data_IF_770304491060
#
_entry.id   IF_770304491060
#
_cell.length_a   1.000
_cell.length_b   1.000
_cell.length_c   1.000
_cell.angle_alpha   90.00
_cell.angle_beta   90.00
_cell.angle_gamma   90.00
#
_symmetry.space_group_name_H-M   'P 1'
#
loop_
_entity.id
_entity.type
_entity.pdbx_description
1 polymer ?
#
# COMPACT_ATOMS: atom_id res chain seq x y z
N UNK A 1 -36.01 19.54 28.18
CA UNK A 1 -35.25 18.18 28.21
C UNK A 1 -34.16 18.74 26.88
N UNK A 2 -32.91 19.46 26.92
CA UNK A 2 -31.75 19.16 27.39
C UNK A 2 -31.30 18.62 26.19
N UNK A 3 -30.26 19.54 25.56
CA UNK A 3 -29.64 19.57 23.88
C UNK A 3 -28.14 19.13 24.86
N UNK A 4 -27.75 18.12 24.31
CA UNK A 4 -26.02 18.39 24.34
C UNK A 4 -24.64 19.15 24.66
N UNK A 5 -24.34 19.83 25.43
CA UNK A 5 -23.50 20.97 25.76
C UNK A 5 -21.78 19.53 25.10
N UNK A 6 -21.37 20.99 24.07
CA UNK A 6 -19.52 20.08 23.90
C UNK A 6 -18.65 20.65 24.91
N UNK A 7 -17.61 20.10 25.12
CA UNK A 7 -17.03 20.27 25.90
C UNK A 7 -15.60 20.98 25.52
N UNK A 8 -14.92 22.23 25.78
CA UNK A 8 -14.12 22.67 25.54
C UNK A 8 -12.86 22.45 26.29
N UNK A 9 -11.73 22.41 25.71
CA UNK A 9 -10.45 22.04 26.20
C UNK A 9 -9.28 22.97 25.95
N UNK A 10 -8.41 23.40 27.03
CA UNK A 10 -7.80 24.48 26.93
C UNK A 10 -5.96 24.26 26.25
N UNK A 11 -5.82 25.30 26.04
CA UNK A 11 -4.13 25.17 25.82
C UNK A 11 -2.99 25.48 26.40
N UNK A 12 -2.51 24.55 27.16
CA UNK A 12 -1.27 24.75 27.90
C UNK A 12 -0.10 25.02 27.24
N UNK A 13 0.45 26.29 27.57
CA UNK A 13 1.81 26.90 27.41
C UNK A 13 2.97 25.89 27.87
N UNK A 14 4.30 25.89 27.30
CA UNK A 14 5.36 24.99 27.87
C UNK A 14 6.34 26.86 28.26
N UNK A 15 7.18 26.68 29.39
CA UNK A 15 8.16 27.40 29.28
C UNK A 15 9.57 27.04 30.13
N UNK A 16 10.38 27.32 29.06
CA UNK A 16 11.88 26.91 29.24
C UNK A 16 12.65 27.66 30.77
N UNK A 17 12.88 26.46 31.39
CA UNK A 17 14.44 26.81 32.13
C UNK A 17 14.52 25.33 33.07
N UNK A 18 16.04 25.01 33.56
CA UNK A 18 17.17 25.10 33.07
C UNK A 18 18.01 24.64 34.62
N UNK A 19 19.55 24.68 34.79
CA UNK A 19 19.72 23.97 35.96
C UNK A 19 20.26 22.10 35.45
N UNK A 20 20.96 21.43 36.24
CA UNK A 20 22.48 22.01 36.30
C UNK A 20 23.47 20.91 37.66
N UNK A 21 24.40 20.90 37.02
CA UNK A 21 25.44 19.73 38.09
C UNK A 21 25.74 18.61 37.14
N UNK A 22 26.71 17.98 37.18
CA UNK A 22 27.97 17.35 37.81
C UNK A 22 27.88 16.59 38.57
N UNK A 23 28.79 15.67 38.58
CA UNK A 23 30.53 14.99 38.40
C UNK A 23 30.13 13.73 37.64
N UNK A 24 31.29 13.11 37.43
CA UNK A 24 32.74 13.10 37.27
C UNK A 24 33.17 11.80 35.96
N UNK A 25 34.38 12.11 35.38
CA UNK A 25 34.83 11.09 34.55
C UNK A 25 36.39 11.27 34.30
N UNK A 26 37.75 10.41 34.92
CA UNK A 26 39.26 10.49 34.75
C UNK A 26 39.04 9.93 33.89
N UNK A 27 40.04 9.84 32.81
CA UNK A 27 41.32 10.15 33.26
C UNK A 27 42.27 11.09 31.72
N UNK A 28 43.48 11.81 32.15
CA UNK A 28 44.75 12.13 31.01
C UNK A 28 45.29 10.41 30.18
N UNK A 29 45.40 10.55 28.76
CA UNK A 29 46.40 11.56 28.53
C UNK A 29 47.05 11.84 26.80
N UNK A 30 47.99 12.46 26.93
CA UNK A 30 48.31 13.46 25.74
C UNK A 30 49.09 12.54 25.04
N UNK A 31 48.81 13.04 23.71
CA UNK A 31 50.42 13.16 22.42
C UNK A 31 50.01 13.70 20.99
N UNK A 32 50.56 14.59 20.60
CA UNK A 32 51.38 14.58 19.32
C UNK A 32 50.74 15.98 18.41
N UNK A 33 51.05 17.16 18.34
CA UNK A 33 50.89 18.09 17.56
C UNK A 33 51.73 18.60 16.85
N UNK A 34 51.46 18.63 15.14
CA UNK A 34 52.68 19.11 14.34
C UNK A 34 51.37 20.01 13.13
N UNK A 35 52.31 21.55 13.56
CA UNK A 35 51.04 22.30 12.35
C UNK A 35 51.81 22.25 11.07
N UNK A 36 51.42 22.99 9.92
CA UNK A 36 51.52 23.36 8.49
C UNK A 36 50.17 24.10 8.06
N UNK A 37 49.81 24.95 7.46
CA UNK A 37 50.26 26.38 6.55
C UNK A 37 49.71 26.20 5.95
N UNK A 38 49.39 28.12 6.04
CA UNK A 38 48.05 28.79 5.28
C UNK A 38 49.44 29.70 4.07
N UNK A 39 48.70 29.57 2.51
CA UNK A 39 48.54 30.78 2.38
C UNK A 39 46.71 30.35 1.39
N UNK A 40 46.05 31.30 0.79
CA UNK A 40 46.06 32.71 0.97
C UNK A 40 45.43 33.12 -0.62
N UNK A 41 44.06 33.57 -0.46
CA UNK A 41 43.75 33.64 -2.03
C UNK A 41 42.24 34.18 -1.81
N UNK A 42 41.93 35.69 -2.08
CA UNK A 42 40.92 36.79 -2.10
C UNK A 42 39.66 36.11 -3.46
N UNK A 43 38.61 35.81 -2.81
CA UNK A 43 37.50 34.78 -4.29
C UNK A 43 36.25 34.78 -3.78
N UNK A 44 35.50 36.74 -3.75
CA UNK A 44 33.91 36.26 -3.65
C UNK A 44 33.39 35.78 -5.59
N UNK A 45 32.61 34.41 -4.88
CA UNK A 45 31.69 34.10 -5.90
C UNK A 45 30.24 33.48 -4.96
N UNK A 46 29.52 34.30 -5.08
CA UNK A 46 28.21 34.30 -4.72
C UNK A 46 27.41 33.18 -5.35
N UNK A 47 27.68 32.05 -5.12
CA UNK A 47 27.21 30.45 -5.87
C UNK A 47 26.02 30.47 -4.66
N UNK A 48 24.61 31.02 -4.71
CA UNK A 48 23.06 30.34 -3.73
C UNK A 48 23.44 29.30 -4.20
N UNK A 49 23.22 28.19 -3.09
CA UNK A 49 23.27 27.08 -3.63
C UNK A 49 21.81 26.94 -3.15
N UNK A 50 20.82 26.47 -4.49
CA UNK A 50 19.73 25.52 -4.95
C UNK A 50 20.29 24.61 -4.27
N UNK A 51 20.18 24.60 -2.89
CA UNK A 51 19.51 23.22 -2.04
C UNK A 51 18.13 23.29 -2.72
N UNK A 52 17.92 22.66 -4.23
CA UNK A 52 16.73 22.45 -4.85
C UNK A 52 16.20 20.96 -4.31
N UNK A 53 14.98 21.24 -3.27
CA UNK A 53 14.28 20.21 -2.25
C UNK A 53 14.26 19.23 -3.07
N UNK A 54 14.67 18.24 -2.75
CA UNK A 54 14.98 16.92 -3.33
C UNK A 54 13.78 16.22 -3.09
N UNK A 55 12.57 15.97 -3.34
CA UNK A 55 11.69 15.62 -2.60
C UNK A 55 11.41 14.30 -2.90
N UNK A 56 11.42 13.12 -1.58
CA UNK A 56 11.77 12.34 -1.16
C UNK A 56 10.50 12.08 -1.50
N UNK A 57 9.89 12.01 -3.04
CA UNK A 57 9.02 11.24 -3.81
C UNK A 57 9.16 9.17 -3.65
N UNK A 58 8.47 9.17 -2.07
CA UNK A 58 8.56 7.62 -1.97
C UNK A 58 8.18 6.72 -2.91
N UNK A 59 9.46 6.01 -3.53
CA UNK A 59 9.35 4.72 -3.91
C UNK A 59 7.57 4.03 -4.18
N UNK A 60 6.81 4.57 -5.31
CA UNK A 60 5.27 4.34 -5.36
C UNK A 60 5.33 2.83 -5.29
N UNK A 61 4.56 2.27 -4.23
CA UNK A 61 4.87 0.80 -4.27
C UNK A 61 3.97 -0.18 -5.16
N UNK A 62 4.50 -1.24 -5.81
CA UNK A 62 3.95 -1.55 -6.86
C UNK A 62 2.74 -2.75 -6.42
N UNK A 63 2.77 -2.85 -5.25
CA UNK A 63 1.54 -3.54 -4.70
C UNK A 63 0.38 -3.17 -3.61
N UNK A 64 -0.86 -3.14 -4.20
CA UNK A 64 -2.19 -3.06 -2.98
C UNK A 64 -1.75 -3.92 -1.97
N UNK A 65 -2.09 -2.81 -0.65
CA UNK A 65 -1.34 -3.93 0.18
C UNK A 65 -2.13 -5.17 1.43
N UNK A 66 -3.67 -4.53 0.50
CA UNK A 66 -4.89 -5.34 1.24
C UNK A 66 -4.74 -6.90 0.40
N UNK A 67 -4.46 -6.63 -0.79
CA UNK A 67 -5.27 -7.80 -1.72
C UNK A 67 -3.66 -8.25 -2.78
N UNK A 68 -2.60 -7.95 -2.55
CA UNK A 68 -1.08 -7.96 -3.17
C UNK A 68 -1.51 -7.60 -5.08
N UNK A 69 -2.78 -7.42 -5.20
CA UNK A 69 -2.85 -6.81 -6.85
C UNK A 69 -1.73 -5.84 -7.22
N UNK A 70 -1.20 -5.89 -8.51
CA UNK A 70 -0.36 -3.86 -9.01
C UNK A 70 -0.98 -3.80 -8.72
N UNK A 71 -0.33 -2.55 -8.47
CA UNK A 71 -1.44 -0.94 -8.86
C UNK A 71 -1.02 -0.30 -9.95
N UNK A 72 0.22 -0.53 -10.90
CA UNK A 72 -0.12 -0.38 -12.13
C UNK A 72 -0.71 -1.19 -12.98
N UNK A 73 -1.32 -2.30 -13.17
CA UNK A 73 -1.96 -3.10 -14.06
C UNK A 73 -3.85 -2.38 -13.76
N UNK A 74 -3.66 -2.21 -12.45
CA UNK A 74 -5.32 -1.51 -12.31
C UNK A 74 -5.33 0.05 -11.94
N UNK A 75 -4.10 0.81 -12.62
CA UNK A 75 -4.08 2.37 -12.71
C UNK A 75 -5.49 2.74 -12.48
N UNK A 76 -6.29 2.67 -13.50
CA UNK A 76 -7.51 3.65 -13.76
C UNK A 76 -8.70 3.14 -12.60
N UNK A 77 -7.84 2.40 -11.52
CA UNK A 77 -9.40 2.23 -10.52
C UNK A 77 -8.88 2.34 -9.63
N UNK A 78 -7.91 3.05 -9.37
CA UNK A 78 -6.63 3.75 -7.69
C UNK A 78 -7.42 4.36 -6.86
N UNK A 79 -7.49 3.91 -5.77
CA UNK A 79 -7.75 5.07 -4.86
C UNK A 79 -6.71 5.29 -3.79
N UNK A 80 -5.99 6.74 -3.80
CA UNK A 80 -4.79 6.81 -2.76
C UNK A 80 -5.69 8.03 -1.82
N UNK A 81 -4.89 7.62 -0.52
CA UNK A 81 -5.53 8.07 1.19
C UNK A 81 -3.76 8.41 0.81
N UNK A 82 -3.92 9.78 1.57
CA UNK A 82 -2.89 10.25 2.21
C UNK A 82 -3.23 10.54 4.01
N UNK A 83 -2.58 9.70 4.34
CA UNK A 83 -3.08 9.86 6.38
C UNK A 83 -2.37 11.01 6.96
N UNK A 84 -2.74 11.64 8.11
CA UNK A 84 -2.10 12.27 9.13
C UNK A 84 -0.44 12.47 9.52
N UNK A 85 0.07 11.15 9.25
CA UNK A 85 1.30 10.96 9.07
C UNK A 85 2.36 10.82 7.88
N UNK A 86 1.71 11.58 7.08
CA UNK A 86 2.19 12.40 5.79
C UNK A 86 2.38 11.30 4.71
N UNK A 87 2.01 10.29 5.36
CA UNK A 87 2.13 9.10 4.08
C UNK A 87 1.02 8.55 3.41
N UNK A 88 1.20 8.27 2.18
CA UNK A 88 0.45 8.14 1.02
C UNK A 88 0.18 6.97 0.66
N UNK A 89 -0.54 6.42 0.22
CA UNK A 89 -0.81 4.82 -0.03
C UNK A 89 -1.98 4.69 -1.12
N UNK A 90 -1.86 3.90 -2.19
CA UNK A 90 -2.83 3.50 -3.34
C UNK A 90 -3.40 2.29 -2.82
N UNK A 91 -4.59 1.99 -3.29
CA UNK A 91 -5.55 0.59 -3.18
C UNK A 91 -5.97 0.59 -4.89
N UNK A 92 -6.43 -0.83 -4.94
CA UNK A 92 -6.41 -0.71 -6.37
C UNK A 92 -7.94 -0.73 -6.85
N UNK A 93 -8.57 -0.46 -5.97
CA UNK A 93 -10.17 -0.46 -5.72
C UNK A 93 -10.73 0.25 -4.80
N UNK A 94 -12.03 0.32 -4.83
CA UNK A 94 -12.91 1.42 -3.67
C UNK A 94 -13.09 -0.17 -2.74
N UNK A 95 -13.26 -1.19 -2.97
CA UNK A 95 -13.45 -2.63 -2.01
C UNK A 95 -12.00 -2.55 -1.20
N UNK A 96 -11.26 -2.09 -1.99
CA UNK A 96 -9.65 -2.35 -0.94
C UNK A 96 -9.93 -0.67 0.20
N UNK A 97 -9.90 0.10 -0.52
CA UNK A 97 -10.31 1.41 -0.10
C UNK A 97 -11.06 1.66 1.35
N UNK A 98 -12.51 1.16 1.33
CA UNK A 98 -13.47 0.63 2.23
C UNK A 98 -13.14 0.07 3.44
N UNK A 99 -12.04 -1.00 2.89
CA UNK A 99 -11.89 -2.02 4.18
C UNK A 99 -10.78 -0.81 4.89
N UNK A 100 -10.06 -0.05 4.84
CA UNK A 100 -8.97 0.49 5.36
C UNK A 100 -9.99 2.21 5.42
N UNK A 101 -11.19 2.86 5.11
CA UNK A 101 -11.93 3.88 5.76
C UNK A 101 -12.39 3.30 6.61
N UNK A 102 -12.92 1.96 6.79
CA UNK A 102 -13.75 1.48 8.20
C UNK A 102 -12.52 1.38 9.74
N UNK A 103 -11.43 0.93 8.98
CA UNK A 103 -10.58 1.41 10.63
C UNK A 103 -9.88 1.86 10.54
N UNK A 104 -9.41 3.09 9.84
CA UNK A 104 -8.78 4.37 9.89
C UNK A 104 -9.19 5.28 9.15
N UNK A 105 -10.77 5.88 9.24
CA UNK A 105 -11.27 7.00 8.81
C UNK A 105 -10.75 8.55 9.31
N UNK A 106 -10.26 8.23 10.54
CA UNK A 106 -9.88 9.62 10.91
C UNK A 106 -8.98 10.12 11.30
N UNK A 107 -7.79 8.89 10.23
CA UNK A 107 -6.20 9.35 10.06
C UNK A 107 -6.24 9.90 8.37
N UNK A 108 -7.48 9.43 7.40
CA UNK A 108 -7.24 10.19 6.51
C UNK A 108 -7.35 11.58 6.21
N UNK A 109 -6.56 12.16 5.41
CA UNK A 109 -6.15 13.49 5.62
C UNK A 109 -6.49 14.12 4.15
N UNK A 110 -6.35 13.36 2.95
CA UNK A 110 -6.45 13.63 1.53
C UNK A 110 -7.11 12.06 0.98
N UNK A 111 -8.25 12.17 -0.06
CA UNK A 111 -8.22 11.60 -0.61
C UNK A 111 -8.38 11.74 -2.46
N UNK A 112 -7.80 10.63 -3.21
CA UNK A 112 -7.61 10.79 -4.43
C UNK A 112 -8.22 9.66 -5.16
N UNK A 113 -9.20 9.81 -6.52
CA UNK A 113 -9.04 8.39 -7.24
C UNK A 113 -8.01 8.89 -8.90
N UNK A 114 -8.22 7.56 -9.45
CA UNK A 114 -7.76 7.53 -10.36
C UNK A 114 -8.84 8.00 -11.89
N UNK A 115 -8.86 8.69 -12.32
CA UNK A 115 -9.67 9.02 -13.71
C UNK A 115 -9.56 7.77 -14.37
N UNK A 116 -10.73 7.62 -15.10
CA UNK A 116 -10.80 5.95 -15.49
C UNK A 116 -9.96 6.05 -17.03
N UNK A 117 -10.67 7.58 -17.61
CA UNK A 117 -9.64 7.80 -19.43
C UNK A 117 -8.58 7.99 -18.93
N UNK A 118 -7.95 8.87 -18.22
CA UNK A 118 -6.54 8.94 -18.05
C UNK A 118 -5.95 8.34 -17.62
N UNK A 119 -6.10 7.62 -15.93
CA UNK A 119 -5.33 6.72 -15.20
C UNK A 119 -4.66 8.18 -14.14
N UNK A 120 -4.94 9.45 -14.86
CA UNK A 120 -4.50 10.71 -13.69
C UNK A 120 -5.12 10.70 -12.47
N UNK A 121 -4.48 10.88 -11.26
CA UNK A 121 -5.28 11.46 -9.64
C UNK A 121 -5.69 12.39 -9.81
N UNK A 122 -6.84 12.66 -9.13
CA UNK A 122 -7.55 13.60 -8.79
C UNK A 122 -8.42 13.79 -7.59
N UNK A 123 -8.93 14.73 -7.56
CA UNK A 123 -9.88 14.98 -5.66
C UNK A 123 -10.82 13.87 -5.36
N UNK A 124 -10.75 12.95 -4.85
CA UNK A 124 -12.20 12.42 -4.97
C UNK A 124 -13.73 13.23 -4.90
N UNK A 125 -13.60 14.12 -4.40
CA UNK A 125 -14.54 14.89 -4.25
C UNK A 125 -15.30 16.11 -5.23
N UNK A 126 -14.10 15.63 -5.96
CA UNK A 126 -14.57 16.16 -7.56
C UNK A 126 -14.97 15.50 -8.51
N UNK A 127 -14.84 14.28 -8.28
CA UNK A 127 -15.09 13.23 -9.32
C UNK A 127 -15.96 12.89 -9.44
N UNK A 128 -16.64 12.19 -10.67
CA UNK A 128 -17.82 11.63 -10.78
C UNK A 128 -17.81 10.30 -10.98
N UNK A 129 -18.85 9.80 -10.21
CA UNK A 129 -19.01 7.76 -10.11
C UNK A 129 -20.00 7.22 -10.89
N UNK A 130 -19.35 6.30 -12.18
CA UNK A 130 -20.01 5.54 -12.63
C UNK A 130 -20.05 4.39 -12.20
N UNK A 131 -21.57 3.57 -11.49
CA UNK A 131 -21.68 2.85 -10.42
C UNK A 131 -22.66 1.81 -11.20
N UNK A 132 -22.59 0.73 -10.79
CA UNK A 132 -23.34 -0.18 -11.16
C UNK A 132 -23.37 -1.09 -13.27
N UNK A 133 -22.61 -0.06 -13.65
CA UNK A 133 -22.50 0.06 -15.10
C UNK A 133 -21.50 -1.30 -15.52
N UNK A 134 -21.75 -2.00 -16.56
CA UNK A 134 -21.98 -3.54 -17.06
C UNK A 134 -20.20 -4.11 -17.13
N UNK A 135 -19.49 -2.44 -16.85
CA UNK A 135 -18.04 -2.70 -16.87
C UNK A 135 -16.97 -3.44 -15.77
N UNK A 136 -16.05 -4.08 -15.93
CA UNK A 136 -15.84 -4.89 -14.85
C UNK A 136 -15.31 -4.68 -13.83
N UNK A 137 -15.91 -4.97 -12.67
CA UNK A 137 -15.65 -4.40 -11.25
C UNK A 137 -13.71 -4.67 -10.75
N UNK A 138 -13.41 -4.00 -10.13
CA UNK A 138 -12.05 -4.49 -9.67
C UNK A 138 -12.48 -4.65 -8.30
N UNK A 139 -12.19 -5.33 -7.69
CA UNK A 139 -12.87 -6.63 -6.45
C UNK A 139 -14.36 -6.03 -5.73
N UNK A 140 -14.24 -5.63 -6.65
CA UNK A 140 -16.41 -5.49 -6.47
C UNK A 140 -16.93 -6.33 -7.06
N UNK A 141 -18.01 -6.53 -6.18
CA UNK A 141 -19.44 -6.78 -7.13
C UNK A 141 -20.17 -6.01 -8.08
N UNK A 142 -20.18 -5.26 -7.91
CA UNK A 142 -20.91 -3.73 -8.36
C UNK A 142 -19.90 -2.58 -8.73
N UNK A 143 -19.68 -2.59 -10.02
CA UNK A 143 -18.41 -1.41 -10.51
C UNK A 143 -18.56 -0.40 -10.47
N UNK A 144 -17.20 0.33 -10.25
CA UNK A 144 -17.33 1.64 -9.46
C UNK A 144 -16.19 2.23 -10.42
N UNK A 145 -16.73 3.40 -11.56
CA UNK A 145 -15.34 3.95 -11.91
C UNK A 145 -15.62 5.34 -11.80
N UNK A 146 -14.07 5.69 -11.94
CA UNK A 146 -14.44 7.34 -11.51
C UNK A 146 -13.53 8.54 -12.85
N UNK A 147 -14.57 9.16 -12.84
CA UNK A 147 -14.16 10.71 -14.29
C UNK A 147 -13.82 11.77 -13.38
N UNK A 148 -13.10 12.00 -14.21
CA UNK A 148 -12.95 13.50 -14.11
C UNK A 148 -13.94 14.65 -14.82
N UNK A 149 -14.60 14.63 -15.33
CA UNK A 149 -15.88 15.32 -16.04
C UNK A 149 -16.47 14.50 -15.82
N UNK A 150 -17.94 15.03 -15.96
CA UNK A 150 -19.62 14.66 -15.63
C UNK A 150 -20.04 14.29 -17.55
N UNK A 151 -19.32 14.97 -18.33
CA UNK A 151 -19.67 14.86 -20.00
C UNK A 151 -19.57 13.26 -20.55
N UNK A 152 -17.79 13.10 -19.71
CA UNK A 152 -17.37 11.74 -19.72
C UNK A 152 -17.87 10.56 -19.22
N UNK A 153 -18.38 10.77 -18.09
CA UNK A 153 -19.41 9.93 -17.15
C UNK A 153 -20.73 9.75 -17.72
N UNK A 154 -21.07 10.30 -18.42
CA UNK A 154 -22.86 10.61 -19.23
C UNK A 154 -22.21 9.74 -20.29
N UNK A 155 -21.57 9.61 -21.21
CA UNK A 155 -21.08 8.85 -22.19
C UNK A 155 -20.68 7.67 -21.81
N UNK A 156 -20.17 7.02 -21.00
CA UNK A 156 -20.11 5.68 -20.42
C UNK A 156 -21.34 5.79 -19.78
N UNK A 157 -21.72 6.27 -19.16
CA UNK A 157 -22.94 5.64 -18.68
C UNK A 157 -24.36 5.27 -19.96
N UNK A 158 -23.92 6.37 -21.19
CA UNK A 158 -25.03 5.72 -22.55
C UNK A 158 -24.96 4.47 -22.81
N UNK A 159 -23.37 4.61 -22.41
CA UNK A 159 -22.85 3.34 -23.73
C UNK A 159 -22.83 1.70 -22.99
N UNK A 160 -22.52 1.90 -20.89
CA UNK A 160 -22.63 0.92 -20.56
C UNK A 160 -23.52 0.42 -19.07
N UNK A 161 -24.89 1.76 -19.21
CA UNK A 161 -25.83 1.95 -18.03
C UNK A 161 -24.82 2.31 -16.88
N UNK A 162 -25.88 2.04 -15.95
CA UNK A 162 -25.52 2.54 -14.60
C UNK A 162 -25.95 3.99 -13.99
N UNK A 163 -25.27 4.15 -12.56
CA UNK A 163 -26.00 5.38 -11.81
C UNK A 163 -25.10 6.04 -11.76
N UNK A 164 -24.54 7.91 -11.94
CA UNK A 164 -23.50 8.37 -11.49
C UNK A 164 -23.76 9.00 -10.25
N UNK A 165 -23.23 8.79 -9.47
CA UNK A 165 -22.78 9.10 -8.07
C UNK A 165 -21.86 10.36 -7.82
N UNK A 166 -22.03 10.90 -6.41
CA UNK A 166 -20.76 11.57 -6.06
C UNK A 166 -20.43 10.68 -4.56
N UNK A 167 -18.94 11.21 -4.43
CA UNK A 167 -17.97 10.99 -3.36
C UNK A 167 -18.82 10.34 -2.39
N UNK A 168 -19.56 11.22 -1.52
CA UNK A 168 -20.39 10.46 -0.43
C UNK A 168 -20.80 9.11 -0.90
N UNK A 169 -22.03 9.46 -1.64
CA UNK A 169 -22.72 7.77 -2.16
C UNK A 169 -21.78 6.95 -2.56
N UNK A 170 -20.72 7.00 -3.19
CA UNK A 170 -19.87 5.94 -3.96
C UNK A 170 -19.05 5.39 -2.85
N UNK A 171 -18.56 6.21 -2.12
CA UNK A 171 -17.72 5.32 -0.50
C UNK A 171 -19.02 4.82 0.72
N UNK A 172 -20.08 5.06 0.97
CA UNK A 172 -21.02 4.56 1.32
C UNK A 172 -21.64 3.06 0.60
N UNK A 173 -22.01 3.31 -0.65
CA UNK A 173 -21.96 1.88 -1.81
C UNK A 173 -21.01 0.85 -1.44
N UNK A 174 -19.14 1.77 -1.66
CA UNK A 174 -18.17 0.78 -1.22
C UNK A 174 -18.23 -0.07 -0.03
N UNK A 175 -18.89 0.61 1.14
CA UNK A 175 -18.77 0.45 2.37
C UNK A 175 -20.12 -1.03 2.50
N UNK A 176 -21.01 -0.55 1.84
CA UNK A 176 -22.51 -1.63 1.93
C UNK A 176 -21.99 -2.98 1.29
N UNK A 177 -21.24 -2.32 0.11
CA UNK A 177 -21.11 -3.50 -0.92
C UNK A 177 -20.19 -5.05 -0.45
N UNK A 178 -18.62 -4.52 0.45
CA UNK A 178 -18.54 -5.36 1.32
C UNK A 178 -18.96 -7.05 1.72
N UNK A 179 -19.68 -6.97 2.28
CA UNK A 179 -20.05 -8.59 2.64
C UNK A 179 -20.08 -9.21 1.13
N UNK A 180 -20.94 -8.32 0.14
CA UNK A 180 -20.98 -9.03 -1.26
C UNK A 180 -19.79 -9.43 -1.86
N UNK A 181 -18.79 -8.25 -2.26
CA UNK A 181 -17.45 -8.46 -2.33
C UNK A 181 -16.58 -9.79 -1.79
N UNK A 182 -16.34 -9.86 -0.45
CA UNK A 182 -15.89 -11.09 -0.18
C UNK A 182 -16.68 -12.58 -0.22
N UNK A 183 -17.21 -12.33 -0.38
CA UNK A 183 -18.22 -13.50 -0.76
C UNK A 183 -18.01 -14.14 -2.36
N UNK A 184 -17.98 -12.93 -3.33
CA UNK A 184 -17.53 -13.25 -4.46
C UNK A 184 -15.79 -13.30 -4.57
N UNK A 185 -15.01 -12.64 -3.85
CA UNK A 185 -13.77 -12.83 -3.83
C UNK A 185 -13.29 -14.34 -2.93
N UNK A 186 -13.86 -14.93 -1.83
CA UNK A 186 -13.79 -15.99 -0.88
C UNK A 186 -13.61 -16.94 -2.39
N UNK A 187 -14.90 -17.12 -3.40
CA UNK A 187 -14.82 -17.90 -4.73
C UNK A 187 -13.73 -18.22 -5.77
N UNK A 188 -13.39 -16.59 -6.34
CA UNK A 188 -12.14 -15.97 -6.97
C UNK A 188 -10.93 -16.66 -6.43
N UNK A 189 -10.80 -16.54 -5.46
CA UNK A 189 -9.04 -16.31 -4.33
C UNK A 189 -9.15 -18.26 -4.31
N UNK A 190 -10.32 -18.78 -4.22
CA UNK A 190 -9.86 -20.05 -3.55
C UNK A 190 -9.67 -21.09 -5.13
N UNK A 191 -10.44 -20.84 -6.24
CA UNK A 191 -9.86 -21.05 -8.01
C UNK A 191 -8.67 -20.93 -8.07
N UNK A 192 -8.45 -19.48 -7.96
CA UNK A 192 -7.02 -18.85 -8.21
C UNK A 192 -6.04 -19.10 -7.27
N UNK A 193 -5.90 -19.73 -5.85
CA UNK A 193 -5.81 -20.59 -5.36
C UNK A 193 -4.99 -21.98 -5.38
N UNK A 194 -5.72 -22.76 -6.68
CA UNK A 194 -5.83 -24.04 -7.16
C UNK A 194 -4.80 -24.13 -7.90
N UNK A 195 -5.31 -22.74 -8.85
CA UNK A 195 -4.00 -22.24 -9.75
C UNK A 195 -2.54 -22.40 -9.63
N UNK A 196 -2.65 -21.86 -8.21
CA UNK A 196 -1.31 -21.26 -7.49
C UNK A 196 -0.90 -22.14 -7.31
N UNK A 197 -0.88 -23.41 -6.67
CA UNK A 197 -0.86 -24.72 -6.18
C UNK A 197 -0.09 -25.84 -7.73
N UNK A 198 -0.94 -25.90 -8.76
CA UNK A 198 0.07 -25.98 -10.07
C UNK A 198 1.12 -24.91 -10.06
N UNK A 199 1.34 -24.00 -10.10
CA UNK A 199 1.93 -23.23 -10.26
C UNK A 199 3.57 -23.35 -9.82
N UNK A 200 3.18 -23.58 -8.23
CA UNK A 200 4.26 -24.04 -7.54
C UNK A 200 4.76 -25.15 -7.46
N UNK A 201 3.87 -26.72 -8.30
CA UNK A 201 4.52 -27.62 -9.05
C UNK A 201 5.13 -27.37 -9.59
N UNK A 202 5.04 -27.13 -10.84
CA UNK A 202 5.67 -26.73 -12.12
C UNK A 202 6.72 -25.94 -12.14
N UNK A 203 6.98 -24.75 -11.45
CA UNK A 203 7.98 -24.08 -10.92
C UNK A 203 9.08 -24.83 -10.06
N UNK A 204 9.00 -26.69 -9.45
CA UNK A 204 9.66 -26.90 -8.77
C UNK A 204 9.68 -26.52 -7.17
N UNK A 205 8.95 -25.50 -6.44
CA UNK A 205 9.14 -24.91 -5.32
C UNK A 205 8.57 -26.23 -4.13
N UNK A 206 7.87 -27.34 -4.43
CA UNK A 206 8.04 -28.43 -3.03
C UNK A 206 8.80 -29.45 -3.44
N UNK A 207 9.62 -29.34 -4.37
CA UNK A 207 10.78 -29.88 -4.44
C UNK A 207 12.30 -29.64 -2.84
N UNK A 208 12.23 -28.37 -2.28
CA UNK A 208 12.47 -27.66 -1.19
C UNK A 208 11.38 -27.45 -0.41
N UNK A 209 9.60 -26.87 -0.61
CA UNK A 209 9.18 -26.69 0.76
C UNK A 209 8.18 -27.90 0.65
N UNK A 210 8.37 -29.28 -0.13
CA UNK A 210 7.18 -29.92 0.48
C UNK A 210 6.54 -30.55 -0.31
N UNK A 211 5.70 -31.50 -0.64
CA UNK A 211 4.49 -32.04 -1.22
C UNK A 211 3.38 -31.02 -0.38
N UNK A 212 3.17 -29.83 -1.40
CA UNK A 212 1.92 -29.05 -1.00
C UNK A 212 2.42 -28.14 -0.25
N UNK A 213 3.76 -27.79 0.31
CA UNK A 213 4.26 -26.81 0.97
C UNK A 213 4.34 -27.03 2.64
N UNK A 214 4.08 -28.31 3.09
CA UNK A 214 3.50 -29.06 4.35
C UNK A 214 5.43 -28.96 4.90
N UNK A 215 6.43 -29.01 4.36
CA UNK A 215 7.99 -28.69 4.23
C UNK A 215 8.48 -30.52 4.46
N UNK A 216 9.82 -30.30 4.27
CA UNK A 216 10.90 -31.85 4.03
C UNK A 216 11.98 -31.02 4.99
N UNK A 217 11.91 -30.08 6.15
CA UNK A 217 13.08 -30.34 6.57
C UNK A 217 14.10 -28.63 5.59
N UNK A 218 14.14 -29.10 4.66
CA UNK A 218 14.76 -28.30 3.64
C UNK A 218 14.61 -26.92 2.97
N UNK A 219 13.07 -26.68 3.56
CA UNK A 219 12.43 -25.02 3.28
C UNK A 219 11.80 -25.09 4.26
N UNK A 220 10.82 -23.74 4.63
CA UNK A 220 9.93 -23.56 5.98
C UNK A 220 8.78 -23.98 5.17
N UNK A 221 8.23 -24.94 6.02
CA UNK A 221 6.93 -25.36 5.10
C UNK A 221 5.66 -23.98 5.75
N UNK A 222 4.98 -23.59 4.57
CA UNK A 222 4.14 -22.56 4.31
C UNK A 222 3.05 -22.56 5.47
N UNK A 223 2.32 -24.27 6.06
CA UNK A 223 1.78 -24.71 7.17
C UNK A 223 1.95 -24.01 8.58
N UNK A 224 3.36 -23.75 8.67
CA UNK A 224 3.89 -23.24 10.23
C UNK A 224 3.45 -22.29 10.45
N UNK A 225 3.06 -21.88 11.83
CA UNK A 225 2.87 -20.92 12.63
C UNK A 225 4.10 -19.91 12.89
N UNK A 226 5.28 -20.06 12.65
CA UNK A 226 6.58 -19.59 12.31
C UNK A 226 6.75 -18.70 10.96
N UNK A 227 6.32 -19.76 10.07
CA UNK A 227 6.56 -19.20 9.06
C UNK A 227 5.21 -18.17 8.67
N UNK A 228 4.00 -18.07 9.11
CA UNK A 228 2.94 -17.31 9.40
C UNK A 228 3.31 -15.99 9.69
N UNK A 229 3.69 -15.75 10.90
CA UNK A 229 4.55 -14.53 11.61
C UNK A 229 5.22 -14.42 11.03
N UNK A 230 6.06 -14.84 10.49
CA UNK A 230 6.87 -14.08 8.88
C UNK A 230 6.61 -13.26 7.34
N UNK A 231 5.44 -14.46 7.11
CA UNK A 231 5.02 -14.08 6.40
C UNK A 231 3.71 -13.29 6.31
N UNK A 232 3.30 -12.33 7.33
CA UNK A 232 2.31 -11.62 7.58
C UNK A 232 1.49 -10.24 6.73
N UNK A 233 2.10 -10.38 5.30
CA UNK A 233 1.09 -9.95 4.53
C UNK A 233 1.62 -10.44 3.46
N UNK A 234 0.54 -10.59 2.20
CA UNK A 234 0.45 -10.74 0.86
C UNK A 234 1.95 -10.18 0.26
N UNK A 235 2.36 -8.90 0.08
CA UNK A 235 3.49 -7.99 0.05
C UNK A 235 4.65 -8.71 0.53
N UNK A 236 5.03 -9.13 1.54
CA UNK A 236 5.93 -9.98 2.47
C UNK A 236 6.26 -11.75 1.34
N UNK A 237 5.02 -12.00 0.69
CA UNK A 237 5.26 -13.09 -0.06
C UNK A 237 5.67 -12.82 -1.03
N UNK A 238 5.10 -11.94 -2.00
CA UNK A 238 6.03 -11.81 -3.30
C UNK A 238 7.02 -11.34 -2.83
N UNK A 239 7.28 -10.58 -2.49
CA UNK A 239 8.77 -9.76 -2.27
C UNK A 239 9.63 -11.47 -1.95
N UNK A 240 9.38 -12.15 -1.37
CA UNK A 240 10.48 -13.29 -0.69
C UNK A 240 10.25 -14.44 -2.09
N UNK A 241 9.36 -14.57 -2.65
CA UNK A 241 9.15 -15.08 -3.95
C UNK A 241 9.83 -14.54 -5.52
N UNK A 242 9.62 -12.93 -5.37
CA UNK A 242 11.03 -12.24 -6.75
C UNK A 242 11.95 -12.16 -6.36
N UNK A 243 12.48 -11.51 -5.02
CA UNK A 243 13.85 -11.70 -4.47
C UNK A 243 14.45 -12.62 -4.10
N UNK A 244 13.64 -14.14 -3.62
CA UNK A 244 14.47 -15.08 -3.39
C UNK A 244 14.50 -14.93 -1.72
N UNK A 245 15.89 -15.98 -1.01
CA UNK A 245 16.30 -15.72 0.55
C UNK A 245 16.96 -16.91 0.37
N UNK A 246 18.53 -16.69 0.70
CA UNK A 246 19.54 -17.46 0.70
C UNK A 246 19.32 -18.69 -0.40
N UNK A 247 19.28 -20.09 0.26
CA UNK A 247 19.04 -21.58 -0.82
C UNK A 247 17.80 -20.81 -1.56
N UNK A 248 16.80 -20.66 -1.43
CA UNK A 248 15.67 -20.30 -1.95
C UNK A 248 15.89 -18.93 -3.28
N UNK A 249 15.80 -19.38 -4.80
CA UNK A 249 16.47 -18.34 -5.80
C UNK A 249 15.23 -17.67 -6.36
N UNK A 250 16.10 -16.32 -6.68
CA UNK A 250 14.62 -15.28 -7.09
C UNK A 250 13.96 -15.71 -8.27
N UNK A 251 12.50 -15.31 -8.33
CA UNK A 251 11.84 -16.01 -9.64
C UNK A 251 11.35 -14.60 -10.37
N UNK A 252 11.66 -13.56 -9.90
CA UNK A 252 11.89 -11.65 -10.90
C UNK A 252 12.04 -12.13 -12.28
N UNK A 253 11.09 -12.01 -13.59
CA UNK A 253 11.68 -12.40 -14.47
C UNK A 253 10.94 -14.03 -15.03
N UNK A 254 11.21 -14.19 -13.80
CA UNK A 254 10.44 -16.06 -14.16
C UNK A 254 9.32 -16.83 -14.36
N UNK A 255 8.63 -15.85 -13.73
CA UNK A 255 7.19 -15.78 -13.52
C UNK A 255 6.45 -14.67 -13.89
N UNK A 256 5.14 -14.45 -14.31
CA UNK A 256 4.40 -13.64 -14.80
C UNK A 256 3.32 -13.18 -13.52
N UNK A 257 3.14 -11.78 -13.66
CA UNK A 257 2.22 -11.28 -12.76
C UNK A 257 0.84 -12.38 -12.22
N UNK A 258 0.23 -12.70 -13.12
CA UNK A 258 -1.08 -13.70 -13.04
C UNK A 258 -0.21 -15.01 -12.18
N UNK A 259 0.52 -15.59 -12.37
CA UNK A 259 1.18 -16.75 -11.58
C UNK A 259 1.58 -16.13 -10.33
N UNK A 260 2.52 -15.19 -10.16
CA UNK A 260 2.74 -14.70 -9.08
C UNK A 260 1.74 -14.30 -8.04
N UNK A 261 0.63 -13.81 -8.88
CA UNK A 261 -0.92 -13.15 -7.70
C UNK A 261 -1.69 -15.16 -7.41
N UNK A 262 -1.52 -15.96 -7.99
CA UNK A 262 -1.89 -17.26 -7.54
C UNK A 262 -0.80 -18.35 -6.73
N UNK A 263 0.18 -18.07 -6.98
CA UNK A 263 1.50 -18.52 -6.28
C UNK A 263 1.46 -17.89 -4.36
N UNK A 264 0.97 -16.84 -4.60
CA UNK A 264 0.62 -15.63 -3.46
C UNK A 264 -0.48 -15.88 -2.61
N UNK A 265 -1.66 -16.34 -3.75
CA UNK A 265 -3.11 -16.96 -3.09
C UNK A 265 -2.77 -18.31 -2.58
N UNK A 266 -2.29 -18.79 -3.19
CA UNK A 266 -1.76 -20.36 -2.48
C UNK A 266 -1.47 -20.42 -1.13
N UNK A 267 -0.24 -19.69 -1.33
CA UNK A 267 0.60 -19.88 0.16
C UNK A 267 -0.01 -19.38 1.05
N UNK A 268 -1.11 -17.52 0.84
CA UNK A 268 -1.81 -17.29 1.73
C UNK A 268 -2.91 -18.48 2.85
N UNK A 269 -3.54 -19.15 1.24
CA UNK A 269 -4.76 -19.69 1.66
C UNK A 269 -4.01 -21.08 2.95
N UNK A 270 -3.28 -22.13 2.60
CA UNK A 270 -2.75 -22.82 3.73
C UNK A 270 -2.01 -22.78 4.43
N UNK A 271 -1.27 -21.59 5.05
CA UNK A 271 -1.17 -20.93 5.83
C UNK A 271 -2.09 -20.73 7.08
N UNK A 272 -1.63 -21.48 8.74
CA UNK A 272 -2.50 -20.81 9.24
C UNK A 272 -2.54 -19.19 10.04
N UNK A 273 -4.41 -19.16 10.61
CA UNK A 273 -4.63 -18.05 10.37
C UNK A 273 -4.34 -16.82 11.53
#
# INVERSE_FOLDING_TARGET
MTTPVSPTHPLLKATAKSSGCSKNRTEQEDKGMKKRGVPGGVGVLCLLLMLGTLSLAGVEKRWCPLCGMNLEMFRKTNVRYTFKDGTSQRYCSWHCAAIVYKKRKDDIVKVEVADFVTGKFIPADKAYYLVGSDLPGVMTVRSKKAFASLEEAKKFQKEHGGKIVRYPEVLEMAIEDLPKDMGLLRVKMSKKAQIGKKVAEAKGCFKCHGPGGKGIGKAPAWTSPGFAKRMSSKIKIKKVILEGKGKMPSFEGKISEKELQALMLYIWTIRPK
#
